data_IF_836547652918
#
_entry.id   IF_836547652918
#
_cell.length_a   1.000
_cell.length_b   1.000
_cell.length_c   1.000
_cell.angle_alpha   90.00
_cell.angle_beta   90.00
_cell.angle_gamma   90.00
#
_symmetry.space_group_name_H-M   'P 1'
#
loop_
_entity.id
_entity.type
_entity.pdbx_description
1 polymer ?
#
# COMPACT_ATOMS: atom_id res chain seq x y z
N UNK A 1 -70.97 19.84 -9.90
CA UNK A 1 -70.83 18.78 -9.85
C UNK A 1 -68.78 19.28 -9.72
N UNK A 2 -68.35 19.12 -8.63
CA UNK A 2 -66.94 19.08 -8.47
C UNK A 2 -66.01 17.98 -9.19
N UNK A 3 -65.22 18.43 -10.01
CA UNK A 3 -64.19 18.01 -10.69
C UNK A 3 -62.89 17.72 -9.14
N UNK A 4 -62.40 16.36 -9.25
CA UNK A 4 -61.59 16.21 -8.22
C UNK A 4 -60.36 15.88 -9.53
N UNK A 5 -59.21 16.91 -9.21
CA UNK A 5 -57.89 16.85 -9.87
C UNK A 5 -56.92 15.62 -9.29
N UNK A 6 -56.90 14.87 -9.76
CA UNK A 6 -55.73 13.18 -9.06
C UNK A 6 -54.17 13.77 -9.64
N UNK A 7 -53.36 14.43 -8.51
CA UNK A 7 -52.43 14.38 -8.97
C UNK A 7 -51.04 13.03 -9.09
N UNK A 8 -51.03 12.75 -9.79
CA UNK A 8 -49.74 11.52 -9.88
C UNK A 8 -48.38 12.02 -9.67
N UNK A 9 -47.85 11.60 -8.22
CA UNK A 9 -46.69 11.82 -7.96
C UNK A 9 -45.90 11.02 -8.61
N UNK A 10 -45.10 11.22 -9.73
CA UNK A 10 -44.11 10.56 -10.04
C UNK A 10 -42.56 10.61 -9.21
N UNK A 11 -42.44 9.69 -8.57
CA UNK A 11 -41.03 9.85 -7.91
C UNK A 11 -39.89 9.39 -8.89
N UNK A 12 -39.14 10.35 -8.87
CA UNK A 12 -37.54 10.13 -9.26
C UNK A 12 -36.71 9.45 -8.89
N UNK A 13 -36.66 8.13 -9.11
CA UNK A 13 -35.49 7.76 -8.45
C UNK A 13 -33.64 7.87 -8.80
N UNK A 14 -33.14 9.04 -7.79
CA UNK A 14 -32.13 9.51 -8.30
C UNK A 14 -30.83 7.87 -7.92
N UNK A 15 -30.51 8.02 -8.87
CA UNK A 15 -28.95 6.71 -8.45
C UNK A 15 -28.03 7.84 -8.30
N UNK A 16 -27.74 7.88 -6.81
CA UNK A 16 -26.43 8.59 -6.56
C UNK A 16 -25.31 7.41 -7.05
N UNK A 17 -24.63 7.64 -7.76
CA UNK A 17 -23.27 7.79 -8.45
C UNK A 17 -21.93 7.93 -7.25
N UNK A 18 -21.86 7.02 -6.18
CA UNK A 18 -20.56 6.88 -5.62
C UNK A 18 -19.86 7.31 -6.54
N UNK A 19 -18.50 8.27 -6.61
CA UNK A 19 -17.21 8.54 -7.12
C UNK A 19 -16.20 7.56 -6.54
N UNK A 20 -16.30 6.32 -6.77
CA UNK A 20 -15.46 4.98 -6.11
C UNK A 20 -14.36 5.78 -5.17
N UNK A 21 -13.83 5.98 -3.97
CA UNK A 21 -13.03 6.66 -3.44
C UNK A 21 -11.86 6.13 -3.70
N UNK A 22 -10.99 7.20 -3.79
CA UNK A 22 -9.40 6.95 -4.04
C UNK A 22 -9.19 5.85 -3.41
N UNK A 23 -8.59 4.69 -3.57
CA UNK A 23 -7.88 3.84 -3.18
C UNK A 23 -7.05 3.62 -2.27
N UNK A 24 -6.21 4.87 -2.49
CA UNK A 24 -4.63 5.32 -2.46
C UNK A 24 -4.68 6.76 -1.04
N UNK A 25 -5.94 6.81 -0.81
CA UNK A 25 -6.41 8.27 0.40
C UNK A 25 -5.33 7.84 1.65
N UNK A 26 -4.46 8.88 1.65
CA UNK A 26 -4.22 9.03 3.19
C UNK A 26 -2.74 8.20 3.07
N UNK A 27 -2.54 7.17 2.12
CA UNK A 27 -1.79 6.43 1.70
C UNK A 27 -0.19 6.88 2.31
N UNK A 28 0.04 8.00 1.43
CA UNK A 28 1.91 9.09 1.45
C UNK A 28 1.85 9.13 3.13
N UNK A 29 0.55 10.46 3.49
CA UNK A 29 0.49 10.47 5.02
C UNK A 29 1.39 8.96 5.77
N UNK A 30 0.78 8.07 5.56
CA UNK A 30 0.59 6.87 6.37
C UNK A 30 2.44 6.46 6.49
N UNK A 31 2.87 6.22 5.20
CA UNK A 31 3.67 5.84 4.76
C UNK A 31 5.35 6.90 5.01
N UNK A 32 4.81 7.56 5.27
CA UNK A 32 5.71 9.05 5.49
C UNK A 32 5.88 8.74 7.09
N UNK A 33 4.96 8.50 7.84
CA UNK A 33 4.65 8.80 9.23
C UNK A 33 5.44 7.09 9.58
N UNK A 34 5.03 6.80 9.21
CA UNK A 34 6.08 5.24 9.80
C UNK A 34 7.43 4.78 9.64
N UNK A 35 8.03 5.64 8.07
CA UNK A 35 9.03 5.68 7.43
C UNK A 35 9.72 6.45 8.91
N UNK A 36 9.61 7.77 8.97
CA UNK A 36 9.86 8.53 9.97
C UNK A 36 10.03 7.75 11.29
N UNK A 37 9.08 7.31 11.61
CA UNK A 37 9.27 6.36 13.01
C UNK A 37 9.90 5.55 13.50
N UNK A 38 10.56 4.87 12.27
CA UNK A 38 11.32 4.02 12.29
C UNK A 38 13.01 4.38 11.90
N UNK A 39 13.40 6.04 11.93
CA UNK A 39 14.41 6.22 11.07
C UNK A 39 15.04 5.65 9.71
N UNK A 40 13.79 6.01 9.07
CA UNK A 40 13.96 5.28 7.56
C UNK A 40 13.28 6.21 6.40
N UNK A 41 13.86 7.05 6.48
CA UNK A 41 13.45 8.69 5.53
C UNK A 41 14.09 8.47 4.60
N UNK A 42 14.72 7.92 4.07
CA UNK A 42 15.78 7.54 3.10
C UNK A 42 14.92 7.07 1.92
N UNK A 43 14.26 5.64 2.72
CA UNK A 43 12.76 5.26 1.91
C UNK A 43 12.12 6.40 1.23
N UNK A 44 11.83 7.23 1.94
CA UNK A 44 10.62 8.22 1.16
C UNK A 44 10.76 8.25 -0.57
N UNK A 45 12.35 8.68 -0.86
CA UNK A 45 12.40 8.88 -2.33
C UNK A 45 12.56 7.33 -3.14
N UNK A 46 12.61 6.52 -2.50
CA UNK A 46 12.12 5.37 -3.25
C UNK A 46 11.08 4.93 -3.47
N UNK A 47 9.95 4.92 -2.09
CA UNK A 47 8.32 4.87 -2.49
C UNK A 47 8.27 5.80 -3.81
N UNK A 48 8.33 6.90 -3.54
CA UNK A 48 8.28 7.95 -4.47
C UNK A 48 8.66 7.22 -6.06
N UNK A 49 9.57 6.67 -6.28
CA UNK A 49 10.55 6.25 -7.59
C UNK A 49 9.48 4.87 -7.60
N UNK A 50 8.98 3.69 -6.88
CA UNK A 50 8.39 2.83 -7.15
C UNK A 50 7.36 2.46 -7.29
N UNK A 51 5.82 3.13 -6.27
CA UNK A 51 5.18 3.48 -6.28
C UNK A 51 4.47 4.31 -6.69
N UNK A 52 4.78 5.63 -6.57
CA UNK A 52 4.13 7.11 -6.13
C UNK A 52 3.33 7.18 -4.74
N UNK A 53 3.51 6.54 -3.75
CA UNK A 53 3.07 6.19 -2.18
C UNK A 53 1.48 5.24 -2.83
N UNK A 54 1.47 4.46 -4.20
CA UNK A 54 0.16 3.55 -3.82
C UNK A 54 0.46 2.45 -3.56
N UNK A 55 -0.57 1.51 -2.79
CA UNK A 55 -0.67 0.43 -2.50
C UNK A 55 -1.84 -0.52 -3.81
N UNK A 56 -2.67 0.34 -4.77
CA UNK A 56 -3.57 -0.06 -5.66
C UNK A 56 -3.69 0.69 -6.84
N UNK A 57 -3.93 0.15 -7.44
CA UNK A 57 -4.33 0.80 -8.87
C UNK A 57 -5.72 1.99 -9.10
N UNK A 58 -5.89 2.36 -10.24
CA UNK A 58 -7.16 3.05 -10.41
C UNK A 58 -8.48 2.37 -9.72
N UNK A 59 -8.45 0.86 -10.01
CA UNK A 59 -9.60 0.49 -9.93
C UNK A 59 -9.77 -0.60 -8.57
N UNK A 60 -8.74 -0.13 -7.41
CA UNK A 60 -8.78 -0.55 -5.85
C UNK A 60 -8.05 -1.86 -6.04
N UNK A 61 -7.31 -2.47 -7.33
CA UNK A 61 -6.79 -4.18 -7.51
C UNK A 61 -5.51 -3.49 -6.73
N UNK A 62 -4.77 -4.79 -6.05
CA UNK A 62 -3.14 -4.88 -5.20
C UNK A 62 -2.26 -3.95 -7.24
N UNK A 63 -1.43 -2.97 -6.61
CA UNK A 63 -0.67 -2.79 -7.48
C UNK A 63 0.49 -3.43 -7.89
N UNK A 64 0.46 -4.01 -9.33
CA UNK A 64 1.76 -4.50 -9.43
C UNK A 64 2.67 -4.44 -10.63
N UNK A 65 3.74 -4.25 -10.25
CA UNK A 65 5.24 -4.10 -11.75
C UNK A 65 4.58 -4.19 -12.60
N UNK A 66 4.87 -3.59 -14.09
CA UNK A 66 3.94 -3.51 -15.10
C UNK A 66 4.70 -4.69 -15.73
N UNK A 67 6.17 -5.05 -15.43
CA UNK A 67 7.11 -6.34 -15.82
C UNK A 67 7.24 -7.14 -15.23
N UNK A 68 6.67 -7.00 -14.18
CA UNK A 68 7.00 -8.40 -12.86
C UNK A 68 6.03 -8.43 -12.28
N UNK A 69 4.79 -9.24 -12.86
CA UNK A 69 3.67 -9.14 -12.08
C UNK A 69 3.32 -9.50 -10.38
N UNK A 70 4.27 -10.43 -9.93
CA UNK A 70 4.44 -10.75 -8.59
C UNK A 70 5.47 -9.88 -7.47
N UNK A 71 5.98 -8.33 -8.29
CA UNK A 71 6.59 -7.12 -7.52
C UNK A 71 5.22 -6.34 -7.31
N UNK A 72 4.94 -6.02 -6.17
CA UNK A 72 3.89 -5.79 -5.49
C UNK A 72 3.66 -4.56 -4.61
N UNK A 73 2.72 -3.49 -4.30
CA UNK A 73 2.26 -2.84 -3.35
C UNK A 73 3.60 -1.50 -3.10
N UNK A 74 3.45 -0.68 -2.18
CA UNK A 74 4.08 0.66 -2.09
C UNK A 74 5.60 0.79 -2.19
N UNK A 75 5.97 -1.01 -1.32
CA UNK A 75 7.25 -0.63 -1.83
C UNK A 75 7.90 -1.70 -2.83
N UNK A 76 7.11 -2.22 -3.89
CA UNK A 76 7.19 -2.64 -4.89
C UNK A 76 7.77 -4.30 -4.48
N UNK A 77 7.77 -4.96 -3.74
CA UNK A 77 8.38 -6.03 -2.93
C UNK A 77 7.51 -7.65 -3.71
N UNK A 78 8.83 -8.09 -4.18
CA UNK A 78 8.41 -9.43 -4.90
C UNK A 78 7.47 -10.12 -4.21
N UNK A 79 6.20 -10.95 -4.72
CA UNK A 79 5.61 -11.30 -3.57
C UNK A 79 5.68 -12.93 -2.94
N UNK A 80 6.76 -13.54 -4.45
CA UNK A 80 7.10 -15.05 -4.04
C UNK A 80 8.47 -15.07 -3.07
N UNK A 81 8.95 -13.71 -2.96
CA UNK A 81 10.23 -13.74 -2.03
C UNK A 81 10.17 -13.00 -0.84
N UNK A 82 9.41 -12.54 -0.66
CA UNK A 82 9.13 -11.38 0.52
C UNK A 82 7.40 -12.26 1.42
N UNK A 83 7.52 -12.06 2.58
CA UNK A 83 8.47 -11.40 3.30
C UNK A 83 9.25 -12.74 3.39
N UNK A 84 10.83 -12.75 3.65
CA UNK A 84 12.11 -13.77 3.59
C UNK A 84 12.43 -14.00 4.70
N UNK A 85 12.51 -15.45 5.54
CA UNK A 85 12.96 -15.82 6.85
C UNK A 85 14.00 -15.40 7.92
N UNK A 86 14.93 -15.30 6.57
CA UNK A 86 16.22 -15.17 6.44
C UNK A 86 16.65 -13.62 6.78
N UNK A 87 15.97 -12.59 6.66
CA UNK A 87 15.90 -10.93 6.52
C UNK A 87 15.30 -10.89 8.00
N UNK A 88 14.03 -11.20 8.33
CA UNK A 88 13.73 -11.46 9.28
C UNK A 88 14.22 -11.95 10.07
N UNK A 89 15.00 -12.97 10.41
CA UNK A 89 15.92 -13.87 11.47
C UNK A 89 16.46 -12.62 11.46
N UNK A 90 17.35 -12.28 10.33
CA UNK A 90 18.44 -11.10 11.19
C UNK A 90 18.29 -9.39 11.55
N UNK A 91 17.29 -9.41 11.35
CA UNK A 91 16.28 -8.59 11.90
C UNK A 91 16.31 -8.47 13.69
N UNK A 92 15.38 -9.46 13.90
CA UNK A 92 15.53 -10.40 15.25
C UNK A 92 16.69 -9.93 15.83
N UNK A 93 17.64 -11.12 15.59
CA UNK A 93 18.87 -10.99 15.62
C UNK A 93 19.31 -9.28 16.45
N UNK A 94 19.15 -8.59 15.40
CA UNK A 94 19.93 -7.40 15.53
C UNK A 94 19.11 -6.49 16.45
N UNK A 95 17.54 -6.53 16.68
CA UNK A 95 16.94 -5.47 16.89
C UNK A 95 15.82 -6.14 18.77
N UNK A 96 16.53 -7.44 19.05
CA UNK A 96 16.04 -8.17 20.33
C UNK A 96 14.21 -8.35 19.96
N UNK A 97 14.07 -8.09 18.13
CA UNK A 97 12.32 -8.59 18.26
C UNK A 97 12.48 -9.99 18.34
N UNK A 98 11.03 -10.37 18.25
CA UNK A 98 10.68 -11.88 17.58
C UNK A 98 9.30 -12.04 16.43
N UNK A 99 9.50 -11.23 15.52
CA UNK A 99 8.85 -11.26 14.16
C UNK A 99 9.04 -12.74 13.61
N UNK A 100 7.84 -13.00 13.02
CA UNK A 100 7.79 -14.56 12.19
C UNK A 100 7.39 -13.53 10.65
N UNK A 101 7.43 -14.64 9.34
CA UNK A 101 6.85 -14.34 8.40
C UNK A 101 5.46 -13.44 8.14
N UNK A 102 4.41 -14.66 9.19
CA UNK A 102 2.86 -14.26 9.14
C UNK A 102 2.83 -12.98 9.62
N UNK A 103 3.65 -11.95 10.37
CA UNK A 103 3.48 -10.42 11.01
C UNK A 103 3.45 -9.64 9.37
N UNK A 104 3.71 -10.01 8.37
CA UNK A 104 3.66 -8.82 7.30
C UNK A 104 2.97 -9.58 6.01
N UNK A 105 1.83 -8.76 5.91
CA UNK A 105 1.57 -9.32 5.04
C UNK A 105 1.08 -8.09 3.62
N UNK A 106 2.55 -8.52 3.27
CA UNK A 106 2.68 -7.45 1.95
C UNK A 106 1.59 -6.85 0.90
N UNK A 107 0.94 -7.67 0.96
CA UNK A 107 -0.62 -7.59 0.28
C UNK A 107 -1.56 -5.73 0.72
N UNK A 108 -1.57 -6.21 2.44
CA UNK A 108 -1.75 -4.76 2.72
C UNK A 108 -1.00 -3.79 2.78
N UNK A 109 -1.45 -1.95 2.53
CA UNK A 109 -0.20 -1.45 2.62
C UNK A 109 0.92 -0.85 3.97
N UNK A 110 -0.28 -1.60 5.04
CA UNK A 110 1.06 -1.52 6.76
C UNK A 110 1.75 -2.38 6.40
N UNK A 111 1.53 -3.93 6.08
CA UNK A 111 2.46 -4.98 6.39
C UNK A 111 4.01 -4.86 4.42
N UNK A 112 3.84 -4.02 3.99
CA UNK A 112 4.26 -4.02 2.38
C UNK A 112 5.72 -2.90 2.94
N UNK A 113 4.78 -1.72 3.56
CA UNK A 113 5.69 -0.47 4.45
C UNK A 113 7.02 -1.52 5.64
N UNK A 114 5.83 -2.13 6.85
CA UNK A 114 6.52 -2.88 7.66
C UNK A 114 7.57 -3.63 7.44
N UNK A 115 7.41 -4.33 6.37
CA UNK A 115 8.61 -5.13 5.37
C UNK A 115 9.58 -4.43 4.79
N UNK A 116 9.41 -3.22 4.18
CA UNK A 116 10.44 -2.45 3.58
C UNK A 116 11.08 -1.78 4.31
N UNK A 117 10.72 -1.53 5.75
CA UNK A 117 11.15 -1.18 6.63
C UNK A 117 12.26 -2.03 7.18
N UNK A 118 11.81 -3.15 7.41
CA UNK A 118 12.65 -4.13 7.70
C UNK A 118 13.91 -4.35 6.95
N UNK A 119 13.52 -4.99 5.74
CA UNK A 119 14.13 -5.29 4.60
C UNK A 119 15.39 -4.13 4.13
N UNK A 120 15.28 -2.91 4.66
CA UNK A 120 15.85 -1.72 4.82
C UNK A 120 17.65 -1.59 5.92
N UNK A 121 16.66 -1.91 7.01
CA UNK A 121 17.36 -1.90 8.45
C UNK A 121 18.65 -3.52 8.19
N UNK A 122 18.15 -4.26 7.10
CA UNK A 122 19.12 -5.30 6.86
C UNK A 122 20.00 -5.35 5.92
N UNK A 123 19.67 -4.70 4.40
CA UNK A 123 20.29 -4.81 3.36
C UNK A 123 20.23 -3.18 2.96
N UNK A 124 20.27 -2.19 3.90
CA UNK A 124 19.99 -0.70 3.02
C UNK A 124 19.15 -0.45 1.83
N UNK A 125 19.36 0.43 1.07
CA UNK A 125 18.73 0.76 -0.32
C UNK A 125 18.70 -0.34 -1.37
N UNK A 126 20.06 -1.55 -1.26
CA UNK A 126 20.51 -2.49 -2.04
C UNK A 126 19.07 -2.61 -3.56
N UNK A 127 17.63 -3.51 -2.38
CA UNK A 127 16.55 -4.16 -2.99
C UNK A 127 16.07 -3.38 -4.23
N UNK A 128 16.42 -1.90 -4.10
CA UNK A 128 15.66 -0.46 -4.53
C UNK A 128 16.64 0.52 -5.45
N UNK A 129 18.07 -0.47 -5.43
CA UNK A 129 19.54 0.53 -6.72
C UNK A 129 19.02 1.16 -7.64
N UNK A 130 17.93 0.47 -8.42
CA UNK A 130 17.59 1.51 -9.71
C UNK A 130 16.92 2.89 -8.66
N UNK A 131 16.32 2.71 -7.87
CA UNK A 131 15.64 4.24 -7.24
C UNK A 131 16.50 5.27 -6.57
N UNK A 132 18.06 4.33 -6.30
CA UNK A 132 19.22 5.51 -5.39
C UNK A 132 19.81 6.48 -6.70
N UNK A 133 19.39 7.35 -6.95
CA UNK A 133 20.47 8.57 -7.53
C UNK A 133 22.68 8.33 -6.92
#
# INVERSE_FOLDING_TARGET
>A
MKHVFVATLTAAFFVATSAAANPNAGLEIMTRHKLAAADAEALIAIVNCESGFRQYDQNGNLLRNQTVKDVVGIMQLHSRFHPAPEVIAAFNRRHGTTYSVGDFNIKNPEGNVDYGIILFKVQGLRPWSQCVE
#
